data_IF_421607593710
#
_entry.id   IF_421607593710
#
_cell.length_a   1.000
_cell.length_b   1.000
_cell.length_c   1.000
_cell.angle_alpha   90.00
_cell.angle_beta   90.00
_cell.angle_gamma   90.00
#
_symmetry.space_group_name_H-M   'P 1'
#
loop_
_entity.id
_entity.type
_entity.pdbx_description
1 polymer ?
#
# COMPACT_ATOMS: atom_id res chain seq x y z
N UNK A 1 2.61 -0.85 -2.42
CA UNK A 1 3.63 0.16 -2.34
C UNK A 1 4.79 0.05 -2.57
N UNK A 2 5.68 0.52 -3.71
CA UNK A 2 6.92 0.40 -4.03
C UNK A 2 8.02 0.55 -2.45
N UNK A 3 8.97 -0.73 -2.34
CA UNK A 3 9.94 -0.89 -1.15
C UNK A 3 10.48 0.82 -0.51
N UNK A 4 10.70 1.69 -0.98
CA UNK A 4 11.33 3.26 -0.86
C UNK A 4 10.11 4.02 -0.44
N UNK A 5 8.98 3.86 -0.71
CA UNK A 5 7.73 4.52 -0.75
C UNK A 5 7.48 3.83 0.71
N UNK A 6 7.65 2.67 1.24
CA UNK A 6 7.54 1.79 2.86
C UNK A 6 8.40 2.88 3.39
N UNK A 7 9.88 2.78 3.04
CA UNK A 7 10.70 3.45 3.36
C UNK A 7 11.05 4.61 4.21
N UNK A 8 9.99 5.56 3.06
CA UNK A 8 9.91 7.05 3.31
C UNK A 8 8.67 7.32 4.26
N UNK A 9 7.75 6.50 3.92
CA UNK A 9 6.77 6.59 5.33
C UNK A 9 7.08 5.73 6.78
N UNK A 10 8.21 5.02 6.87
CA UNK A 10 8.48 4.77 7.85
C UNK A 10 9.77 5.58 8.82
N UNK A 11 10.19 6.67 7.48
CA UNK A 11 11.01 7.79 7.94
C UNK A 11 10.16 9.12 8.84
N UNK A 12 9.15 9.54 7.65
CA UNK A 12 8.43 10.49 8.43
C UNK A 12 7.12 10.09 9.26
N UNK A 13 6.80 8.93 10.21
CA UNK A 13 6.09 8.67 11.02
C UNK A 13 6.17 9.48 11.84
N UNK A 14 7.84 9.50 12.87
CA UNK A 14 7.72 10.02 13.91
C UNK A 14 8.05 11.73 13.80
N UNK A 15 8.23 12.49 12.53
CA UNK A 15 8.23 13.51 12.70
C UNK A 15 6.21 13.88 12.51
N UNK A 16 5.92 12.85 11.71
CA UNK A 16 4.13 13.65 11.80
C UNK A 16 3.48 13.52 13.33
N UNK A 17 4.02 12.08 14.16
CA UNK A 17 3.80 12.43 15.75
C UNK A 17 4.28 13.51 16.36
N UNK A 18 5.63 14.01 16.44
CA UNK A 18 6.10 15.20 16.92
C UNK A 18 5.39 15.91 16.73
N UNK A 19 4.79 16.56 15.30
CA UNK A 19 4.58 17.71 14.90
C UNK A 19 2.80 17.57 15.46
N UNK A 20 2.32 16.66 15.74
CA UNK A 20 1.10 16.55 16.44
C UNK A 20 0.85 16.72 17.85
N UNK A 21 1.77 16.08 18.72
CA UNK A 21 2.35 16.41 19.79
C UNK A 21 2.51 18.10 20.42
N UNK A 22 3.15 18.64 19.44
CA UNK A 22 3.42 20.00 19.02
C UNK A 22 2.45 20.91 19.05
N UNK A 23 1.13 20.13 18.31
CA UNK A 23 -0.09 21.09 17.88
C UNK A 23 -0.70 20.81 19.11
N UNK A 24 -1.17 19.68 20.07
CA UNK A 24 -1.65 19.31 21.12
C UNK A 24 -1.24 20.19 21.94
N UNK A 25 0.05 20.41 22.28
CA UNK A 25 0.73 20.47 23.45
C UNK A 25 1.25 22.67 23.56
N UNK A 26 1.71 22.91 22.58
CA UNK A 26 1.78 23.98 22.37
C UNK A 26 1.00 25.10 22.86
N UNK A 27 1.25 26.37 23.70
CA UNK A 27 0.67 27.22 23.65
C UNK A 27 0.77 28.49 22.83
N UNK A 28 1.83 28.89 22.05
CA UNK A 28 2.51 29.48 21.48
C UNK A 28 1.08 29.18 19.52
N UNK A 29 0.74 30.62 19.00
CA UNK A 29 0.24 29.98 17.93
C UNK A 29 0.94 30.01 16.93
N UNK A 30 2.12 30.71 16.55
CA UNK A 30 2.95 31.14 15.86
C UNK A 30 3.79 29.11 15.58
N UNK A 31 3.46 29.03 16.81
CA UNK A 31 4.47 26.97 16.33
C UNK A 31 3.93 26.43 16.02
N UNK A 32 2.33 26.57 16.74
CA UNK A 32 1.03 25.55 16.04
C UNK A 32 0.93 25.92 14.69
N UNK A 33 0.84 27.02 14.39
CA UNK A 33 0.33 27.61 12.96
C UNK A 33 1.77 26.81 12.17
N UNK A 34 2.96 26.87 12.24
CA UNK A 34 4.03 26.21 12.00
C UNK A 34 3.50 24.56 11.64
N UNK A 35 3.90 24.32 12.57
CA UNK A 35 3.35 22.57 12.51
C UNK A 35 2.15 22.03 11.86
N UNK A 36 1.06 22.80 11.97
CA UNK A 36 -0.17 22.33 11.25
C UNK A 36 0.47 22.44 9.56
N UNK A 37 1.38 23.55 9.18
CA UNK A 37 1.74 23.29 7.57
C UNK A 37 2.92 22.83 7.56
N UNK A 38 3.51 22.32 7.86
CA UNK A 38 4.44 21.26 7.75
C UNK A 38 3.63 19.37 7.89
N UNK A 39 2.52 19.61 9.01
CA UNK A 39 2.17 18.60 8.78
C UNK A 39 1.37 18.25 7.53
N UNK A 40 0.42 19.16 6.86
CA UNK A 40 -0.05 19.26 5.51
C UNK A 40 1.13 18.66 4.45
N UNK A 41 2.21 19.49 4.65
CA UNK A 41 2.76 18.97 3.39
C UNK A 41 3.33 17.40 3.54
N UNK A 42 3.46 17.16 4.81
CA UNK A 42 3.59 15.66 4.65
C UNK A 42 2.75 14.94 4.28
N UNK A 43 1.31 15.09 4.49
CA UNK A 43 0.47 14.61 3.76
C UNK A 43 -0.33 14.98 2.47
N UNK A 44 0.64 15.81 1.86
CA UNK A 44 0.30 16.27 0.20
C UNK A 44 1.95 15.01 -0.41
N UNK A 45 2.99 14.83 0.30
CA UNK A 45 3.49 13.72 0.16
C UNK A 45 3.76 12.60 -0.04
N UNK A 46 2.51 12.41 1.25
CA UNK A 46 1.96 10.84 0.84
C UNK A 46 0.33 10.97 0.14
N UNK A 47 0.02 12.37 -0.90
CA UNK A 47 -0.80 12.13 -1.60
C UNK A 47 -2.19 11.92 -0.77
N UNK A 48 -2.56 12.51 0.28
CA UNK A 48 -3.50 12.10 1.32
C UNK A 48 -4.17 13.66 1.32
N UNK A 49 -4.20 14.30 0.55
CA UNK A 49 -4.90 15.91 -0.11
C UNK A 49 -5.95 15.96 0.49
N UNK A 50 -6.72 15.62 0.56
CA UNK A 50 -8.12 15.88 1.75
C UNK A 50 -7.39 16.34 3.31
N UNK A 51 -6.69 16.01 3.75
CA UNK A 51 -6.08 15.91 5.14
C UNK A 51 -5.56 17.08 4.89
N UNK A 52 -4.39 17.01 4.39
CA UNK A 52 -3.34 18.44 3.84
C UNK A 52 -4.19 19.42 3.74
N UNK A 53 -5.35 20.00 3.10
CA UNK A 53 -6.33 20.89 2.90
C UNK A 53 -7.09 20.91 3.85
N UNK A 54 -7.19 20.40 5.10
CA UNK A 54 -7.49 20.54 6.57
C UNK A 54 -6.62 21.42 7.35
N UNK A 55 -5.36 20.38 7.25
CA UNK A 55 -3.82 20.88 8.14
C UNK A 55 -3.90 22.72 7.57
N UNK A 56 -3.93 22.59 6.04
CA UNK A 56 -3.67 24.39 5.42
C UNK A 56 -5.23 25.37 6.41
N UNK A 57 -5.99 24.84 6.36
CA UNK A 57 -7.32 25.91 6.49
C UNK A 57 -7.56 26.23 7.99
N UNK A 58 -7.03 24.83 8.75
CA UNK A 58 -6.79 25.24 10.40
C UNK A 58 -5.55 26.10 10.62
N UNK A 59 -4.58 26.48 10.24
CA UNK A 59 -3.37 26.85 10.17
C UNK A 59 -3.84 28.04 9.25
N UNK A 60 -4.63 28.44 8.63
CA UNK A 60 -5.54 30.03 8.03
C UNK A 60 -5.86 30.55 9.49
N UNK A 61 -7.15 29.43 10.00
CA UNK A 61 -7.22 30.12 11.09
C UNK A 61 -7.00 30.92 11.99
N UNK A 62 -5.86 30.05 12.02
CA UNK A 62 -5.21 30.35 13.47
C UNK A 62 -4.61 31.70 13.48
N UNK A 63 -4.29 32.24 11.90
CA UNK A 63 -3.46 32.97 11.58
C UNK A 63 -4.12 34.10 11.51
N UNK A 64 -5.22 33.79 11.14
CA UNK A 64 -6.35 35.34 10.86
C UNK A 64 -6.84 35.46 12.19
N UNK A 65 -7.59 34.49 13.53
CA UNK A 65 -7.56 34.62 14.28
C UNK A 65 -6.40 35.71 15.46
N UNK A 66 -5.39 34.95 14.84
CA UNK A 66 -4.40 36.37 15.96
C UNK A 66 -3.29 37.67 15.26
N UNK A 67 -3.67 37.73 14.02
CA UNK A 67 -3.62 38.66 13.08
C UNK A 67 -2.12 38.58 12.64
N UNK A 68 -1.64 37.39 12.16
CA UNK A 68 -0.04 37.43 11.63
C UNK A 68 -0.52 37.85 10.05
N UNK A 69 0.80 38.89 10.06
CA UNK A 69 1.10 39.61 8.76
C UNK A 69 2.13 39.09 7.64
N UNK A 70 1.56 37.89 7.20
CA UNK A 70 2.36 36.96 6.29
C UNK A 70 1.93 36.29 5.56
N UNK A 71 0.52 36.02 5.43
CA UNK A 71 -0.21 35.31 4.75
C UNK A 71 -0.05 34.82 3.25
N UNK A 72 1.35 35.03 2.55
CA UNK A 72 1.64 34.78 1.41
C UNK A 72 2.01 33.03 1.64
N UNK A 73 1.03 32.20 1.27
CA UNK A 73 1.28 30.80 0.39
C UNK A 73 0.29 29.96 0.89
N UNK A 74 -0.70 29.97 1.82
CA UNK A 74 -1.36 28.96 2.69
C UNK A 74 -2.60 28.69 1.28
N UNK A 75 -3.47 29.53 0.50
CA UNK A 75 -4.25 30.01 -0.12
C UNK A 75 -3.66 29.02 -1.46
N UNK A 76 -2.56 29.01 -1.61
CA UNK A 76 -2.05 28.67 -2.95
C UNK A 76 -1.59 26.92 -2.42
N UNK A 77 -1.26 26.89 -1.69
CA UNK A 77 -1.33 25.38 -0.83
C UNK A 77 -2.48 24.84 -0.94
N UNK A 78 -3.24 25.56 -0.62
CA UNK A 78 -4.69 24.65 -0.55
C UNK A 78 -5.12 24.35 -2.37
N UNK A 79 -5.50 25.42 -2.90
CA UNK A 79 -5.59 25.58 -4.35
C UNK A 79 -4.90 24.54 -5.08
N UNK A 80 -3.43 24.34 -4.96
CA UNK A 80 -2.72 23.26 -5.09
C UNK A 80 -3.35 21.73 -4.74
N UNK A 81 -3.61 21.75 -3.69
CA UNK A 81 -3.70 20.69 -3.02
C UNK A 81 -5.47 19.89 -3.27
N UNK A 82 -6.56 20.56 -3.76
CA UNK A 82 -7.42 20.83 -4.06
C UNK A 82 -7.02 20.18 -5.55
N UNK A 83 -6.68 21.08 -6.33
CA UNK A 83 -5.88 20.54 -7.90
C UNK A 83 -5.90 18.83 -7.98
N UNK A 84 -4.98 18.99 -6.97
CA UNK A 84 -4.26 17.45 -6.75
C UNK A 84 -5.17 16.02 -6.49
N UNK A 85 -6.00 16.42 -6.01
CA UNK A 85 -6.81 15.86 -5.37
C UNK A 85 -8.25 15.76 -6.43
N UNK A 86 -8.86 16.70 -6.97
CA UNK A 86 -9.82 16.74 -8.01
C UNK A 86 -8.79 15.87 -9.46
N UNK A 87 -7.83 16.06 -9.65
CA UNK A 87 -6.69 14.90 -10.37
C UNK A 87 -7.23 13.23 -10.17
N UNK A 88 -6.39 12.94 -8.66
CA UNK A 88 -6.58 11.93 -7.86
C UNK A 88 -7.91 10.88 -8.01
N UNK A 89 -9.21 11.85 -7.93
CA UNK A 89 -10.57 11.49 -7.95
C UNK A 89 -10.51 11.14 -9.31
N UNK A 90 -10.11 12.06 -10.56
CA UNK A 90 -10.58 11.71 -11.52
C UNK A 90 -11.62 12.46 -12.20
N UNK A 91 -11.70 13.51 -11.55
CA UNK A 91 -12.58 14.77 -11.62
C UNK A 91 -12.35 15.76 -13.01
N UNK A 92 -11.10 15.87 -12.50
CA UNK A 92 -10.24 16.52 -13.86
C UNK A 92 -8.72 16.12 -14.46
N UNK A 93 -8.37 15.90 -15.58
CA UNK A 93 -7.16 15.33 -16.10
C UNK A 93 -6.25 17.13 -16.58
N UNK A 94 -5.16 17.07 -16.09
CA UNK A 94 -3.97 18.18 -16.29
C UNK A 94 -3.43 18.01 -17.81
N UNK A 95 -3.91 18.69 -18.82
CA UNK A 95 -3.43 18.51 -20.19
C UNK A 95 -1.10 18.62 -20.25
N UNK A 96 -0.96 17.35 -20.86
CA UNK A 96 0.77 17.36 -20.53
C UNK A 96 1.42 18.67 -21.43
N UNK A 97 0.45 19.33 -22.84
CA UNK A 97 1.29 20.40 -23.43
C UNK A 97 1.32 21.38 -22.96
N UNK A 98 -0.24 21.93 -22.39
CA UNK A 98 -0.15 23.10 -21.98
C UNK A 98 -0.97 23.47 -20.58
N UNK A 99 -0.62 22.77 -19.55
CA UNK A 99 -1.07 22.77 -18.09
C UNK A 99 -2.67 23.06 -18.04
N UNK A 100 -3.37 22.83 -18.92
CA UNK A 100 -5.11 23.27 -18.87
C UNK A 100 -5.41 22.23 -17.65
N UNK A 101 -6.50 22.99 -17.03
CA UNK A 101 -7.37 21.75 -16.26
C UNK A 101 -8.70 21.45 -17.08
N UNK A 102 -8.91 19.70 -17.47
CA UNK A 102 -9.78 19.11 -18.37
C UNK A 102 -10.54 18.83 -17.38
N UNK A 103 -12.06 18.74 -17.60
CA UNK A 103 -13.03 17.89 -17.24
C UNK A 103 -12.52 16.34 -17.04
N UNK A 104 -13.03 15.51 -16.69
CA UNK A 104 -12.78 14.40 -17.00
C UNK A 104 -13.06 13.23 -17.73
N UNK A 105 -14.65 13.98 -18.14
CA UNK A 105 -15.61 13.64 -18.95
C UNK A 105 -15.60 13.84 -20.98
N UNK A 106 -13.96 14.90 -21.04
CA UNK A 106 -13.70 15.17 -22.57
C UNK A 106 -12.32 14.52 -22.35
N UNK A 107 -12.02 14.35 -23.61
CA UNK A 107 -10.94 13.49 -24.35
C UNK A 107 -9.80 14.06 -24.71
N UNK A 108 -9.90 15.37 -25.11
CA UNK A 108 -9.36 16.29 -26.18
C UNK A 108 -9.24 17.86 -24.75
N UNK A 109 -7.97 18.35 -24.97
CA UNK A 109 -7.80 19.42 -24.04
C UNK A 109 -8.09 20.46 -24.78
N UNK A 110 -9.04 21.39 -23.48
CA UNK A 110 -9.88 22.67 -24.53
C UNK A 110 -9.24 23.71 -25.30
N UNK A 111 -8.10 24.17 -24.54
CA UNK A 111 -7.08 24.97 -24.84
C UNK A 111 -6.23 24.74 -26.05
N UNK A 112 -5.32 23.98 -26.10
CA UNK A 112 -4.51 23.08 -27.20
C UNK A 112 -5.27 22.20 -28.28
N UNK A 113 -6.03 21.39 -28.06
CA UNK A 113 -6.82 20.73 -28.57
C UNK A 113 -5.87 19.02 -28.29
N UNK A 114 -4.72 19.14 -27.55
CA UNK A 114 -4.12 17.70 -27.22
C UNK A 114 -5.14 16.77 -26.88
N UNK A 115 -4.89 15.66 -27.41
CA UNK A 115 -5.80 14.45 -26.86
C UNK A 115 -5.42 13.95 -25.44
N UNK A 116 -6.41 13.82 -24.43
CA UNK A 116 -5.58 13.11 -23.22
C UNK A 116 -4.88 11.88 -23.25
N UNK A 117 -4.17 11.60 -23.33
CA UNK A 117 -3.21 10.28 -23.69
C UNK A 117 -3.93 9.17 -22.50
N UNK A 118 -4.67 8.49 -22.49
CA UNK A 118 -5.69 7.74 -22.08
C UNK A 118 -4.08 6.25 -21.62
N UNK A 119 -2.87 6.85 -20.99
CA UNK A 119 -1.84 5.74 -20.72
C UNK A 119 -1.96 4.55 -20.22
N UNK A 120 -1.74 3.79 -21.97
CA UNK A 120 -0.88 2.60 -22.13
C UNK A 120 -0.60 2.05 -20.78
N UNK A 121 0.25 2.79 -20.05
CA UNK A 121 0.81 2.78 -19.17
C UNK A 121 0.61 1.89 -17.56
N UNK A 122 -1.03 2.09 -17.88
CA UNK A 122 -1.75 1.72 -16.78
C UNK A 122 -2.12 0.20 -17.01
N UNK A 123 -1.94 -0.06 -18.26
CA UNK A 123 -1.90 -1.84 -19.52
C UNK A 123 -0.50 -2.37 -18.83
N UNK A 124 0.65 -1.61 -18.89
CA UNK A 124 1.68 -1.99 -18.82
C UNK A 124 2.34 -2.32 -17.18
N UNK A 125 2.08 -1.22 -16.27
CA UNK A 125 2.16 -1.33 -15.23
C UNK A 125 1.40 -3.00 -14.73
N UNK A 126 0.24 -2.80 -15.23
CA UNK A 126 -0.57 -4.14 -14.33
C UNK A 126 -0.08 -5.26 -14.71
N UNK A 127 0.31 -4.86 -16.60
CA UNK A 127 1.00 -6.48 -16.75
C UNK A 127 2.23 -6.75 -16.18
N UNK A 128 3.43 -5.66 -15.57
CA UNK A 128 4.64 -5.67 -15.06
C UNK A 128 4.09 -6.02 -13.31
N UNK A 129 3.07 -5.69 -12.53
CA UNK A 129 2.48 -6.17 -11.25
C UNK A 129 2.09 -7.83 -11.21
N UNK A 130 1.43 -7.84 -12.38
CA UNK A 130 1.26 -9.41 -12.58
C UNK A 130 2.19 -10.23 -13.15
N UNK A 131 3.31 -9.92 -13.30
CA UNK A 131 4.82 -11.11 -13.42
C UNK A 131 5.72 -10.80 -12.26
N UNK A 132 5.42 -9.74 -11.45
CA UNK A 132 6.15 -9.58 -9.76
C UNK A 132 5.42 -10.21 -9.00
N UNK A 133 4.09 -10.68 -9.17
CA UNK A 133 2.97 -11.04 -8.39
C UNK A 133 3.17 -12.89 -9.09
N UNK A 134 3.43 -13.00 -10.24
CA UNK A 134 3.64 -14.78 -10.45
C UNK A 134 4.86 -15.03 -9.94
N UNK A 135 5.89 -14.47 -10.02
CA UNK A 135 7.44 -14.76 -9.22
C UNK A 135 7.04 -14.47 -7.89
N UNK A 136 6.62 -14.07 -7.11
CA UNK A 136 6.64 -14.08 -5.55
C UNK A 136 5.79 -14.92 -5.62
N UNK A 137 4.84 -15.41 -6.22
CA UNK A 137 3.92 -16.90 -5.57
C UNK A 137 4.49 -18.17 -6.07
N UNK A 138 5.21 -17.88 -7.24
CA UNK A 138 6.39 -19.30 -7.45
C UNK A 138 7.24 -19.39 -6.84
N UNK A 139 7.90 -18.66 -6.07
CA UNK A 139 9.22 -18.57 -5.09
C UNK A 139 8.43 -19.35 -3.79
N UNK A 140 7.38 -19.35 -3.78
CA UNK A 140 6.70 -19.84 -2.15
C UNK A 140 5.91 -20.79 -2.27
N UNK A 141 5.40 -21.44 -3.94
CA UNK A 141 4.62 -22.01 -3.74
C UNK A 141 5.93 -23.86 -4.02
N UNK A 142 6.97 -23.32 -5.27
CA UNK A 142 7.92 -24.23 -5.03
C UNK A 142 8.17 -25.30 -3.84
N UNK A 143 8.74 -24.11 -2.68
CA UNK A 143 9.40 -24.85 -1.75
C UNK A 143 8.52 -25.89 -0.62
N UNK A 144 7.18 -25.34 -0.55
CA UNK A 144 6.14 -26.46 -0.10
C UNK A 144 6.01 -27.03 -0.75
N UNK A 145 6.02 -27.27 -2.23
CA UNK A 145 5.45 -28.44 -2.99
C UNK A 145 6.92 -29.54 -2.61
N UNK A 146 7.87 -28.75 -2.73
CA UNK A 146 9.18 -29.89 -2.90
C UNK A 146 9.35 -30.59 -1.24
N UNK A 147 9.01 -29.86 -0.46
CA UNK A 147 9.18 -30.64 1.37
C UNK A 147 7.58 -31.65 1.15
N UNK A 148 6.60 -31.32 0.37
CA UNK A 148 5.59 -31.94 0.56
C UNK A 148 5.30 -33.00 -0.19
N UNK A 149 6.50 -33.25 -1.41
CA UNK A 149 6.50 -34.23 -2.06
C UNK A 149 7.88 -35.46 -1.34
N UNK A 150 8.98 -34.90 -0.89
CA UNK A 150 10.25 -35.21 0.22
C UNK A 150 9.40 -36.09 1.24
N UNK A 151 8.25 -35.25 1.86
CA UNK A 151 7.49 -35.73 3.09
C UNK A 151 6.68 -37.26 2.75
N UNK A 152 5.90 -37.39 1.45
CA UNK A 152 5.23 -38.26 0.74
C UNK A 152 6.87 -39.85 0.51
N UNK A 153 7.53 -39.20 0.17
CA UNK A 153 8.82 -40.25 -0.31
C UNK A 153 9.00 -40.95 0.96
N UNK A 154 9.54 -40.27 1.70
CA UNK A 154 9.89 -40.83 3.61
C UNK A 154 8.92 -41.84 3.55
N UNK A 155 7.23 -41.10 3.95
CA UNK A 155 6.45 -42.22 4.36
C UNK A 155 6.00 -43.18 3.17
N UNK A 156 6.43 -43.53 1.98
CA UNK A 156 5.90 -44.22 1.13
C UNK A 156 7.15 -45.57 1.27
N UNK A 157 8.52 -44.96 1.66
CA UNK A 157 9.85 -45.92 2.14
C UNK A 157 9.51 -46.36 3.25
N UNK A 158 9.21 -45.46 4.32
CA UNK A 158 9.22 -46.15 5.40
C UNK A 158 7.81 -47.17 5.63
N UNK A 159 6.55 -47.00 4.90
CA UNK A 159 5.55 -47.74 4.64
C UNK A 159 6.12 -49.24 3.66
N UNK A 160 6.83 -49.07 3.06
CA UNK A 160 8.00 -50.27 2.04
C UNK A 160 8.47 -51.55 3.19
N UNK A 161 9.72 -50.62 4.01
CA UNK A 161 10.33 -51.37 4.99
C UNK A 161 9.14 -51.77 6.34
N UNK A 162 8.23 -51.26 6.33
CA UNK A 162 7.40 -51.70 7.24
C UNK A 162 6.60 -53.11 7.06
N UNK A 163 5.62 -52.86 5.17
CA UNK A 163 5.41 -53.91 5.03
C UNK A 163 6.16 -55.42 5.09
N UNK A 164 7.62 -55.25 5.30
CA UNK A 164 7.91 -56.20 5.36
C UNK A 164 8.61 -56.64 6.46
N UNK A 165 8.18 -56.24 7.50
CA UNK A 165 8.53 -56.77 9.00
C UNK A 165 7.05 -56.61 9.71
N UNK A 166 6.16 -57.64 9.16
CA UNK A 166 4.35 -57.99 9.19
C UNK A 166 4.37 -58.06 10.97
N UNK A 167 3.72 -56.84 11.91
CA UNK A 167 2.72 -56.96 12.58
C UNK A 167 3.05 -55.75 13.38
N UNK A 168 3.50 -55.06 13.46
CA UNK A 168 4.22 -53.61 14.75
C UNK A 168 3.85 -52.37 14.09
N UNK A 169 3.80 -52.58 12.26
CA UNK A 169 3.49 -52.32 11.41
C UNK A 169 2.21 -51.24 11.20
N UNK A 170 1.46 -51.47 11.29
CA UNK A 170 0.34 -51.30 11.01
C UNK A 170 -0.27 -50.15 12.18
N UNK A 171 0.22 -50.28 13.47
CA UNK A 171 -0.12 -48.92 13.99
C UNK A 171 1.15 -47.91 14.02
N UNK A 172 2.22 -47.90 13.59
CA UNK A 172 3.13 -46.95 13.38
C UNK A 172 2.76 -46.37 12.04
N UNK A 173 2.13 -46.97 11.18
CA UNK A 173 1.53 -46.40 10.00
C UNK A 173 0.27 -45.82 9.91
N UNK A 174 -0.79 -46.10 10.64
CA UNK A 174 -1.76 -45.27 11.23
C UNK A 174 -0.98 -43.66 12.00
N UNK A 175 -0.31 -44.01 13.45
CA UNK A 175 0.14 -43.13 13.85
C UNK A 175 0.62 -41.42 12.63
N UNK A 176 1.82 -42.22 11.64
CA UNK A 176 2.66 -41.48 10.99
C UNK A 176 1.29 -40.80 9.78
N UNK A 177 -0.24 -41.40 10.07
CA UNK A 177 -1.08 -40.61 9.12
C UNK A 177 -1.70 -39.63 9.15
N UNK A 178 -2.12 -39.72 10.89
CA UNK A 178 -2.80 -38.83 11.64
C UNK A 178 -1.59 -37.59 11.64
N UNK A 179 -0.17 -37.87 11.70
CA UNK A 179 1.19 -36.45 12.07
C UNK A 179 0.81 -36.21 10.33
N UNK A 180 1.06 -36.62 9.50
CA UNK A 180 1.26 -36.26 8.29
C UNK A 180 -0.03 -35.11 8.22
N UNK A 181 -1.25 -35.96 8.13
CA UNK A 181 -3.03 -35.08 7.99
C UNK A 181 -2.30 -33.85 8.57
N UNK A 182 -2.37 -33.86 10.01
CA UNK A 182 -2.04 -32.79 10.73
C UNK A 182 -1.22 -31.73 10.00
N UNK A 183 -0.01 -31.79 9.89
CA UNK A 183 0.96 -31.27 9.38
C UNK A 183 0.50 -30.04 7.61
N UNK A 184 -0.23 -31.47 6.65
CA UNK A 184 -0.58 -30.80 5.59
C UNK A 184 -1.90 -29.72 6.46
N UNK A 185 -2.86 -29.43 7.04
CA UNK A 185 -3.91 -28.89 7.68
C UNK A 185 -2.96 -27.76 8.31
N UNK A 186 -1.93 -28.01 9.10
CA UNK A 186 -1.07 -26.70 9.27
C UNK A 186 -0.33 -26.36 8.35
N UNK A 187 -0.40 -26.52 7.01
CA UNK A 187 0.62 -25.65 6.17
C UNK A 187 -0.49 -24.92 5.57
N UNK A 188 -1.94 -25.59 5.22
CA UNK A 188 -2.86 -24.95 4.52
C UNK A 188 -3.47 -23.79 5.38
N UNK A 189 -3.57 -23.93 6.22
CA UNK A 189 -3.98 -22.53 7.36
C UNK A 189 -2.97 -21.10 7.03
N UNK A 190 -1.68 -21.82 7.36
CA UNK A 190 -0.36 -21.03 7.41
C UNK A 190 -0.47 -20.60 5.52
N UNK A 191 -0.58 -20.54 4.67
CA UNK A 191 -1.13 -20.38 3.72
C UNK A 191 -2.36 -19.81 3.05
N UNK A 192 -3.60 -20.24 3.60
CA UNK A 192 -4.42 -18.95 3.55
C UNK A 192 -4.47 -17.46 4.30
N UNK A 193 -3.62 -17.76 5.55
CA UNK A 193 -3.46 -16.38 5.91
C UNK A 193 -1.95 -15.67 5.25
N UNK A 194 -1.22 -16.29 4.94
CA UNK A 194 -0.43 -15.37 3.80
C UNK A 194 -1.00 -14.78 3.28
N UNK A 195 -2.26 -15.72 1.99
CA UNK A 195 -2.58 -15.07 0.57
C UNK A 195 -3.65 -14.15 1.36
N UNK A 196 -4.38 -14.30 2.41
CA UNK A 196 -5.24 -12.83 2.93
C UNK A 196 -4.27 -12.08 3.47
N UNK A 197 -3.47 -11.81 4.30
CA UNK A 197 -2.37 -11.07 4.65
C UNK A 197 -1.56 -9.91 3.36
N UNK A 198 -1.39 -11.41 2.39
CA UNK A 198 -0.09 -10.91 1.58
C UNK A 198 -0.60 -10.40 0.19
N UNK A 199 -1.75 -11.24 -0.69
CA UNK A 199 -1.81 -11.13 -1.97
C UNK A 199 -3.49 -10.20 -1.72
N UNK A 200 -4.21 -10.70 -1.20
CA UNK A 200 -5.72 -9.82 -0.77
C UNK A 200 -5.54 -8.33 -0.71
N UNK A 201 -4.58 -7.75 0.04
CA UNK A 201 -3.89 -6.41 0.10
C UNK A 201 -3.64 -5.93 -1.43
N UNK A 202 -2.86 -6.55 -2.33
CA UNK A 202 -2.32 -6.22 -3.46
C UNK A 202 -3.25 -6.46 -4.53
N UNK A 203 -4.64 -7.27 -4.56
CA UNK A 203 -5.59 -6.97 -5.48
C UNK A 203 -6.87 -6.46 -5.23
N UNK A 204 -7.09 -5.57 -3.99
CA UNK A 204 -7.90 -4.88 -3.63
C UNK A 204 -7.65 -3.10 -4.03
N UNK A 205 -6.37 -2.65 -4.69
CA UNK A 205 -5.70 -1.66 -4.67
C UNK A 205 -5.46 -1.38 -6.00
#
# INVERSE_FOLDING_TARGET
MKRDERIRIKQEEPDMQRLTEIIEKAVEPALIYKALVELGDLYVKRQEYEKAIGFYMHAEEICERNKFSGLLGLSFKIKRAEKENRVKKGEIWVCMECSFDNPSSITVCKNCGHAKVLRKSIKSDLLKQKQEIKKDVLNIIFPVAAITAGLHLIYFLLHLFAFLYSHMARWLSCSLILVFFALTIFFFIKLIVFVKNTVVPKLLK
#
